data_IF_572403219059
#
_entry.id   IF_572403219059
#
_cell.length_a   1.000
_cell.length_b   1.000
_cell.length_c   1.000
_cell.angle_alpha   90.00
_cell.angle_beta   90.00
_cell.angle_gamma   90.00
#
_symmetry.space_group_name_H-M   'P 1'
#
loop_
_entity.id
_entity.type
_entity.pdbx_description
1 polymer ?
#
# COMPACT_ATOMS: atom_id res chain seq x y z
N UNK A 1 -0.27 9.57 14.08
CA UNK A 1 -0.86 9.28 12.37
C UNK A 1 0.69 9.63 12.09
N UNK A 2 0.88 8.37 10.73
CA UNK A 2 2.09 8.91 9.61
C UNK A 2 1.32 9.20 8.64
N UNK A 3 1.69 10.36 7.81
CA UNK A 3 1.13 10.72 6.50
C UNK A 3 2.45 10.21 5.49
N UNK A 4 1.83 9.57 4.55
CA UNK A 4 2.60 9.16 3.66
C UNK A 4 2.02 10.12 2.17
N UNK A 5 2.46 10.23 1.37
CA UNK A 5 2.11 10.55 0.33
C UNK A 5 1.73 9.16 -1.04
N UNK A 6 0.26 9.34 -1.42
CA UNK A 6 0.24 8.23 -2.42
C UNK A 6 0.72 8.04 -3.26
N UNK A 7 1.68 8.67 -3.92
CA UNK A 7 2.37 8.42 -4.78
C UNK A 7 3.96 7.53 -4.54
N UNK A 8 3.95 7.75 -3.22
CA UNK A 8 5.05 6.49 -2.57
C UNK A 8 4.74 5.34 -1.99
N UNK A 9 3.28 4.85 -2.28
CA UNK A 9 3.01 3.61 -2.05
C UNK A 9 2.06 2.99 -3.13
N UNK A 10 2.10 3.78 -4.20
CA UNK A 10 1.20 2.82 -5.37
C UNK A 10 2.90 1.82 -5.82
N UNK A 11 2.64 1.10 -6.30
CA UNK A 11 3.69 0.07 -7.18
C UNK A 11 4.16 -1.12 -5.81
N UNK A 12 3.79 -0.66 -4.45
CA UNK A 12 5.24 -1.26 -3.35
C UNK A 12 4.19 -2.61 -3.35
N UNK A 13 5.26 -3.12 -3.02
CA UNK A 13 5.30 -5.23 -3.18
C UNK A 13 4.39 -5.42 -1.92
N UNK A 14 3.18 -6.38 -1.58
CA UNK A 14 2.61 -6.88 -0.50
C UNK A 14 2.71 -7.91 -0.68
N UNK A 15 3.60 -8.36 0.96
CA UNK A 15 4.02 -9.81 0.87
C UNK A 15 2.71 -10.27 2.13
N UNK A 16 2.44 -11.75 2.32
CA UNK A 16 1.66 -12.32 3.03
C UNK A 16 2.85 -12.57 4.72
N UNK A 17 2.03 -12.77 5.95
CA UNK A 17 3.09 -12.54 7.37
C UNK A 17 4.15 -13.57 7.01
N UNK A 18 3.68 -14.60 5.82
CA UNK A 18 4.39 -16.02 6.00
C UNK A 18 5.74 -15.37 4.85
N UNK A 19 6.18 -14.19 3.92
CA UNK A 19 6.55 -13.44 3.64
C UNK A 19 6.45 -14.06 1.53
N UNK A 20 5.45 -14.90 1.86
CA UNK A 20 5.29 -14.74 0.06
C UNK A 20 4.98 -13.78 -0.35
N UNK A 21 5.29 -13.45 -2.12
CA UNK A 21 4.68 -11.89 -2.54
C UNK A 21 3.14 -12.42 -3.02
N UNK A 22 2.41 -11.47 -2.51
CA UNK A 22 0.99 -11.45 -2.29
C UNK A 22 0.78 -10.53 -4.00
N UNK A 23 1.21 -9.20 -4.55
CA UNK A 23 0.94 -8.37 -5.42
C UNK A 23 1.48 -7.08 -5.19
N UNK A 24 1.31 -6.59 -6.05
CA UNK A 24 1.28 -4.69 -5.68
C UNK A 24 -0.07 -3.77 -5.59
N UNK A 25 0.17 -2.64 -4.78
CA UNK A 25 -0.80 -1.60 -4.51
C UNK A 25 -0.64 -0.59 -5.78
N UNK A 26 -2.01 -1.23 -6.28
CA UNK A 26 -2.96 -0.46 -7.60
C UNK A 26 -3.87 0.95 -7.44
N UNK A 27 -4.06 1.03 -6.13
CA UNK A 27 -5.22 1.55 -6.14
C UNK A 27 -5.42 2.08 -4.08
N UNK A 28 -5.27 3.21 -3.68
CA UNK A 28 -5.42 3.77 -2.47
C UNK A 28 -6.60 4.28 -2.18
N UNK A 29 -8.10 3.61 -1.03
CA UNK A 29 -9.44 4.79 -1.21
C UNK A 29 -8.88 5.28 0.36
N UNK A 30 -9.37 6.61 0.10
CA UNK A 30 -8.66 8.05 0.96
C UNK A 30 -9.97 8.12 1.54
N UNK A 31 -9.77 7.83 3.13
CA UNK A 31 -11.09 8.54 3.43
C UNK A 31 -11.10 9.95 4.13
N UNK A 32 -12.22 10.56 3.27
CA UNK A 32 -12.45 12.29 3.66
C UNK A 32 -12.67 12.46 5.11
N UNK A 33 -12.13 13.37 5.19
CA UNK A 33 -12.42 13.76 7.21
C UNK A 33 -13.53 14.81 7.11
#
# INVERSE_FOLDING_TARGET
MRIKKITEVIGSKVYTDSGDFFGEIEEANLQEN
#
